data_IF_600148952917
#
_entry.id   IF_600148952917
#
_cell.length_a   1.000
_cell.length_b   1.000
_cell.length_c   1.000
_cell.angle_alpha   90.00
_cell.angle_beta   90.00
_cell.angle_gamma   90.00
#
_symmetry.space_group_name_H-M   'P 1'
#
loop_
_entity.id
_entity.type
_entity.pdbx_description
1 polymer ?
#
# COMPACT_ATOMS: atom_id res chain seq x y z
N UNK A 1 -1.96 -4.14 -28.75
CA UNK A 1 -2.60 -4.10 -27.53
C UNK A 1 -2.81 -2.83 -26.48
N UNK A 2 -3.82 -2.81 -26.24
CA UNK A 2 -3.86 -1.26 -25.73
C UNK A 2 -2.83 -0.99 -24.46
N UNK A 3 -2.41 0.10 -23.85
CA UNK A 3 -1.78 0.16 -22.76
C UNK A 3 -2.56 -0.01 -21.56
N UNK A 4 -2.22 -0.82 -20.97
CA UNK A 4 -3.11 -0.49 -19.37
C UNK A 4 -3.00 0.32 -18.73
N UNK A 5 -4.23 1.02 -17.95
CA UNK A 5 -4.38 2.92 -17.19
C UNK A 5 -3.35 2.36 -15.98
N UNK A 6 -3.27 1.30 -15.27
CA UNK A 6 -2.55 1.24 -14.32
C UNK A 6 -2.43 0.09 -14.26
N UNK A 7 -0.97 -0.52 -13.54
CA UNK A 7 -0.51 -1.98 -13.14
C UNK A 7 -0.05 -2.11 -11.56
N UNK A 8 -0.77 -3.15 -11.50
CA UNK A 8 -0.40 -3.67 -9.73
C UNK A 8 1.28 -4.53 -9.82
N UNK A 9 1.77 -3.71 -8.89
CA UNK A 9 3.58 -3.98 -8.64
C UNK A 9 3.07 -4.42 -6.93
N UNK A 10 3.97 -5.49 -7.00
CA UNK A 10 4.81 -5.54 -5.80
C UNK A 10 6.00 -5.30 -4.88
N UNK A 11 5.78 -4.67 -3.81
CA UNK A 11 7.30 -4.29 -3.62
C UNK A 11 7.95 -4.99 -2.54
N UNK A 12 9.23 -4.95 -1.79
CA UNK A 12 9.87 -5.83 -0.64
C UNK A 12 9.67 -5.11 0.02
N UNK A 13 9.58 -3.28 0.14
CA UNK A 13 9.40 -3.12 1.49
C UNK A 13 8.12 -2.49 2.24
N UNK A 14 7.13 -2.89 1.19
CA UNK A 14 5.37 -2.91 1.62
C UNK A 14 4.96 -4.70 1.66
N UNK A 15 6.08 -5.38 2.09
CA UNK A 15 5.28 -6.84 2.25
C UNK A 15 4.79 -7.18 3.68
N UNK A 16 5.28 -6.33 4.47
CA UNK A 16 4.21 -5.95 6.20
C UNK A 16 2.64 -5.80 5.63
N UNK A 17 2.35 -4.96 5.24
CA UNK A 17 1.56 -4.03 4.49
C UNK A 17 0.19 -5.35 4.40
N UNK A 18 1.24 -5.95 2.83
CA UNK A 18 0.54 -6.78 2.20
C UNK A 18 0.06 -7.91 3.04
N UNK A 19 1.17 -8.88 3.59
CA UNK A 19 0.50 -9.36 4.97
C UNK A 19 -0.38 -9.14 6.07
N UNK A 20 -0.51 -7.83 6.58
CA UNK A 20 -1.64 -7.27 7.24
C UNK A 20 -3.23 -7.32 6.10
N UNK A 21 -2.59 -7.03 4.90
CA UNK A 21 -4.24 -6.67 4.34
C UNK A 21 -4.56 -8.25 4.28
N UNK A 22 -3.77 -9.23 3.86
CA UNK A 22 -4.17 -11.07 3.66
C UNK A 22 -4.72 -11.23 4.67
N UNK A 23 -4.22 -10.72 5.93
CA UNK A 23 -4.55 -11.68 7.48
C UNK A 23 -6.32 -10.64 7.87
N UNK A 24 -6.58 -9.87 6.64
CA UNK A 24 -7.66 -9.28 7.16
C UNK A 24 -9.42 -9.80 6.93
N UNK A 25 -10.26 -9.70 7.63
CA UNK A 25 -11.63 -10.31 7.55
C UNK A 25 -11.86 -10.60 6.22
N UNK A 26 -11.39 -9.11 4.93
CA UNK A 26 -12.46 -8.65 3.81
C UNK A 26 -11.09 -8.27 3.18
N UNK A 27 -10.13 -9.30 2.95
CA UNK A 27 -8.20 -8.41 1.73
C UNK A 27 -9.03 -7.29 0.55
N UNK A 28 -8.32 -6.32 0.40
CA UNK A 28 -8.64 -5.46 -0.66
C UNK A 28 -7.73 -5.40 -1.47
N UNK A 29 -7.59 -4.98 -2.70
CA UNK A 29 -7.21 -4.02 -3.53
C UNK A 29 -7.59 -2.68 -3.84
N UNK A 30 -6.65 -1.66 -3.55
CA UNK A 30 -7.18 -0.32 -3.63
C UNK A 30 -6.78 0.73 -5.43
N UNK A 31 -7.71 1.04 -5.76
CA UNK A 31 -7.40 2.20 -7.08
C UNK A 31 -7.77 2.93 -6.79
N UNK A 32 -6.20 4.26 -6.87
CA UNK A 32 -6.36 5.52 -6.60
C UNK A 32 -6.52 6.23 -8.14
N UNK A 33 -7.38 6.89 -8.60
CA UNK A 33 -8.04 8.04 -9.09
C UNK A 33 -7.96 8.94 -9.10
N UNK A 34 -7.14 9.84 -10.26
CA UNK A 34 -7.15 11.47 -9.73
C UNK A 34 -8.40 11.86 -10.10
N UNK A 35 -8.74 12.54 -9.34
CA UNK A 35 -9.90 13.37 -9.09
C UNK A 35 -9.98 14.98 -9.34
N UNK A 36 -8.90 15.51 -9.82
CA UNK A 36 -8.74 16.67 -10.43
C UNK A 36 -9.77 17.16 -10.87
N UNK A 37 -10.28 16.60 -11.98
CA UNK A 37 -11.13 16.70 -13.04
C UNK A 37 -12.69 15.61 -12.71
N UNK A 38 -13.65 15.98 -12.11
CA UNK A 38 -14.30 15.24 -11.71
C UNK A 38 -15.46 14.41 -13.18
N UNK A 39 -15.09 14.73 -14.24
CA UNK A 39 -15.52 14.16 -15.70
C UNK A 39 -14.48 13.32 -15.69
N UNK A 40 -13.51 13.21 -15.53
CA UNK A 40 -12.13 12.30 -16.33
C UNK A 40 -11.18 11.52 -15.23
N UNK A 41 -12.35 10.84 -14.32
CA UNK A 41 -11.50 9.73 -13.39
C UNK A 41 -10.55 8.88 -13.80
N UNK A 42 -9.16 9.15 -13.85
CA UNK A 42 -8.69 8.17 -14.64
C UNK A 42 -7.37 7.29 -13.23
N UNK A 43 -7.45 6.26 -13.73
CA UNK A 43 -6.46 5.18 -12.64
C UNK A 43 -4.91 5.75 -12.62
N UNK A 44 -4.48 6.13 -11.38
CA UNK A 44 -3.12 6.14 -11.51
C UNK A 44 -2.42 5.05 -10.46
N UNK A 45 -3.15 4.28 -10.04
CA UNK A 45 -2.39 3.64 -8.95
C UNK A 45 -3.94 2.71 -9.00
N UNK A 46 -3.18 1.03 -8.79
CA UNK A 46 -3.40 0.00 -8.24
C UNK A 46 -2.48 -0.23 -6.86
N UNK A 47 -2.91 -0.62 -6.18
CA UNK A 47 -2.26 -1.25 -5.02
C UNK A 47 -2.74 -2.25 -3.51
N UNK A 48 -2.12 -3.17 -3.40
CA UNK A 48 -2.51 -3.78 -2.12
C UNK A 48 -2.16 -3.64 -0.86
N UNK A 49 -1.65 -2.24 -0.76
CA UNK A 49 -0.50 -1.88 0.78
C UNK A 49 -2.10 -0.71 0.98
N UNK A 50 -2.83 -1.29 2.61
CA UNK A 50 -3.47 -0.33 2.95
C UNK A 50 -2.85 1.21 3.57
N UNK A 51 -1.07 1.27 3.77
CA UNK A 51 -0.95 2.64 4.25
C UNK A 51 -0.48 3.51 2.73
N UNK A 52 -0.25 2.78 1.63
CA UNK A 52 -0.04 3.46 0.17
C UNK A 52 -1.44 4.11 -0.12
N UNK A 53 -2.14 3.66 0.11
CA UNK A 53 -3.88 3.51 -0.33
C UNK A 53 -4.14 4.93 0.90
N UNK A 54 -4.02 4.62 1.91
CA UNK A 54 -3.75 5.67 3.06
C UNK A 54 -3.14 7.30 2.83
N UNK A 55 -2.63 7.14 2.26
CA UNK A 55 -1.66 8.15 1.67
C UNK A 55 -2.09 9.27 0.62
N UNK A 56 -2.78 8.64 0.05
CA UNK A 56 -3.80 9.56 -0.95
C UNK A 56 -5.05 10.00 -0.30
N UNK A 57 -5.98 9.47 0.73
CA UNK A 57 -6.66 9.80 1.37
C UNK A 57 -6.79 11.30 1.88
N UNK A 58 -5.96 11.80 1.79
CA UNK A 58 -5.31 13.14 2.46
C UNK A 58 -5.25 14.40 1.41
N UNK A 59 -5.43 14.03 0.21
CA UNK A 59 -5.43 14.88 -1.14
C UNK A 59 -6.34 14.83 -2.00
N UNK A 60 -6.67 15.41 -2.81
CA UNK A 60 -7.64 15.03 -4.14
C UNK A 60 -7.46 14.27 -5.28
N UNK A 61 -7.68 13.15 -4.23
CA UNK A 61 -7.86 11.89 -5.25
C UNK A 61 -8.67 10.84 -4.55
N UNK A 62 -9.50 10.15 -5.89
CA UNK A 62 -10.33 9.21 -5.37
C UNK A 62 -9.62 7.81 -5.04
N UNK A 63 -9.97 7.25 -3.72
CA UNK A 63 -9.81 5.93 -3.21
C UNK A 63 -10.50 4.70 -3.49
N UNK A 64 -10.91 3.99 -4.73
CA UNK A 64 -11.57 2.92 -4.68
C UNK A 64 -11.30 1.87 -3.66
N UNK A 65 -12.17 0.99 -3.52
CA UNK A 65 -11.86 -0.55 -2.65
C UNK A 65 -12.83 -1.71 -3.59
N UNK A 66 -12.22 -2.69 -3.72
CA UNK A 66 -12.86 -3.98 -4.16
C UNK A 66 -11.66 -5.60 -3.47
N UNK A 67 -12.39 -6.31 -3.19
CA UNK A 67 -12.21 -7.76 -2.78
C UNK A 67 -11.26 -8.13 -3.85
N UNK A 68 -9.47 -8.55 -3.10
CA UNK A 68 -9.00 -9.14 -3.95
C UNK A 68 -9.36 -10.54 -4.54
N UNK A 69 -9.19 -10.67 -5.68
CA UNK A 69 -9.63 -12.10 -6.31
C UNK A 69 -8.56 -12.94 -6.07
N UNK A 70 -8.97 -14.09 -5.75
CA UNK A 70 -8.30 -15.39 -5.33
C UNK A 70 -7.05 -15.60 -6.48
N UNK A 71 -6.61 -15.56 -7.73
CA UNK A 71 -5.36 -15.52 -8.26
C UNK A 71 -3.78 -14.34 -7.75
N UNK A 72 -4.65 -13.24 -7.05
CA UNK A 72 -4.20 -11.81 -6.88
C UNK A 72 -3.52 -12.30 -5.45
N UNK A 73 -4.31 -13.28 -5.09
CA UNK A 73 -4.21 -13.16 -3.64
C UNK A 73 -2.92 -14.45 -3.17
N UNK A 74 -3.02 -15.26 -4.03
CA UNK A 74 -2.26 -16.24 -3.98
C UNK A 74 -0.66 -16.20 -4.66
N UNK A 75 -0.72 -15.44 -5.85
CA UNK A 75 0.36 -14.24 -5.67
C UNK A 75 0.83 -13.41 -5.24
N UNK A 76 0.00 -12.56 -3.99
CA UNK A 76 0.79 -12.22 -3.17
C UNK A 76 1.47 -12.72 -2.19
N UNK A 77 0.77 -14.25 -1.46
CA UNK A 77 1.39 -15.14 -0.63
C UNK A 77 2.50 -15.59 -1.18
N UNK A 78 2.52 -15.89 -2.58
CA UNK A 78 3.87 -16.86 -3.01
C UNK A 78 5.25 -15.33 -3.50
N UNK A 79 4.63 -14.33 -3.12
CA UNK A 79 5.95 -13.28 -3.47
C UNK A 79 6.84 -12.56 -1.79
N UNK A 80 5.31 -13.01 -1.03
CA UNK A 80 6.11 -12.71 0.56
C UNK A 80 6.95 -13.77 0.68
N UNK A 81 6.01 -15.48 0.18
CA UNK A 81 6.85 -16.15 1.25
C UNK A 81 8.33 -16.71 0.17
N UNK A 82 8.89 -15.95 -1.16
CA UNK A 82 9.78 -15.86 -1.64
C UNK A 82 10.47 -15.12 -1.26
N UNK A 83 10.61 -13.84 -0.63
CA UNK A 83 11.35 -12.86 -0.23
C UNK A 83 11.55 -12.63 1.14
N UNK A 84 10.19 -13.56 2.14
CA UNK A 84 10.50 -13.18 3.92
C UNK A 84 9.66 -12.51 4.19
N UNK A 85 10.34 -12.14 5.39
CA UNK A 85 9.56 -11.13 6.01
C UNK A 85 10.64 -9.80 6.18
N UNK A 86 10.23 -8.76 6.06
CA UNK A 86 10.93 -7.65 6.37
C UNK A 86 11.54 -7.68 8.17
N UNK A 87 12.15 -8.00 8.17
CA UNK A 87 12.98 -7.76 9.41
C UNK A 87 12.94 -6.03 10.13
N UNK A 88 12.16 -5.96 10.82
CA UNK A 88 12.27 -4.66 11.56
C UNK A 88 13.31 -4.35 11.89
N UNK A 89 14.34 -3.33 11.23
CA UNK A 89 15.87 -3.13 11.14
C UNK A 89 15.16 -1.67 12.76
N UNK A 90 15.45 -2.25 13.58
CA UNK A 90 15.04 -1.29 14.98
C UNK A 90 16.39 -0.25 14.76
N UNK A 91 15.59 0.90 13.85
CA UNK A 91 16.57 1.96 14.06
C UNK A 91 16.92 2.23 15.54
N UNK A 92 18.29 1.92 15.81
CA UNK A 92 18.47 2.21 16.96
C UNK A 92 18.47 4.07 17.28
N UNK A 93 17.47 4.01 18.23
CA UNK A 93 17.27 5.11 18.60
C UNK A 93 18.36 6.52 18.97
N UNK A 94 19.08 7.16 18.33
CA UNK A 94 19.99 7.71 18.92
C UNK A 94 19.92 8.18 20.39
N UNK A 95 20.66 7.74 21.06
CA UNK A 95 20.56 8.15 22.34
C UNK A 95 21.21 10.36 22.79
N UNK A 96 20.18 10.70 22.96
CA UNK A 96 19.83 12.14 22.90
C UNK A 96 19.14 12.65 22.32
N UNK A 97 18.04 12.12 21.51
CA UNK A 97 16.53 12.84 21.24
C UNK A 97 15.51 13.06 22.26
N UNK A 98 15.89 13.59 23.78
CA UNK A 98 14.78 13.89 24.49
C UNK A 98 15.28 15.24 25.38
N UNK A 99 14.36 16.15 25.12
CA UNK A 99 13.56 17.07 25.39
C UNK A 99 14.49 18.15 26.62
N UNK A 100 15.24 19.12 26.12
CA UNK A 100 15.62 20.34 26.78
C UNK A 100 14.61 20.84 26.84
N UNK A 101 14.13 20.83 28.52
CA UNK A 101 13.44 21.56 29.40
C UNK A 101 13.73 22.65 29.89
N UNK A 102 14.29 23.86 29.28
CA UNK A 102 15.23 24.93 30.44
C UNK A 102 14.74 26.21 30.22
N UNK A 103 14.70 26.10 31.88
CA UNK A 103 13.94 27.33 32.61
C UNK A 103 13.68 28.07 32.22
#
# INVERSE_FOLDING_TARGET
MSKPHATLELYRDERTDYRFNLSSQNPMLFVVLDSHEETNLTPIMVTASQAVAGSFMDGDYLVLSKPIPLPIQAWMEAYIGRHGELLEVRRKKRKGAGRSSGK
#
